data_IF_006948188083
#
_entry.id   IF_006948188083
#
_cell.length_a   1.000
_cell.length_b   1.000
_cell.length_c   1.000
_cell.angle_alpha   90.00
_cell.angle_beta   90.00
_cell.angle_gamma   90.00
#
_symmetry.space_group_name_H-M   'P 1'
#
loop_
_entity.id
_entity.type
_entity.pdbx_description
1 polymer ?
#
# COMPACT_ATOMS: atom_id res chain seq x y z
N UNK A 1 -20.75 -31.83 17.90
CA UNK A 1 -20.56 -30.53 16.96
C UNK A 1 -18.94 -29.48 17.14
N UNK A 2 -18.67 -29.01 16.21
CA UNK A 2 -17.52 -29.21 15.19
C UNK A 2 -16.55 -27.81 16.74
N UNK A 3 -15.43 -28.60 16.68
CA UNK A 3 -14.37 -27.96 17.84
C UNK A 3 -14.03 -26.20 17.11
N UNK A 4 -14.49 -25.96 16.06
CA UNK A 4 -13.78 -24.52 15.53
C UNK A 4 -15.84 -23.32 15.70
N UNK A 5 -16.41 -24.05 16.10
CA UNK A 5 -17.71 -23.10 16.91
C UNK A 5 -17.24 -22.78 18.67
N UNK A 6 -16.96 -24.21 19.01
CA UNK A 6 -16.75 -24.27 20.97
C UNK A 6 -15.68 -22.49 21.13
N UNK A 7 -14.24 -22.93 20.20
CA UNK A 7 -13.57 -22.05 20.47
C UNK A 7 -14.10 -20.47 20.00
N UNK A 8 -14.83 -20.37 18.80
CA UNK A 8 -15.50 -19.36 18.85
C UNK A 8 -16.26 -18.54 19.48
N UNK A 9 -17.10 -19.25 20.29
CA UNK A 9 -17.89 -19.44 21.46
C UNK A 9 -17.29 -18.75 22.78
N UNK A 10 -15.98 -19.40 23.22
CA UNK A 10 -15.20 -19.09 24.13
C UNK A 10 -14.77 -17.99 24.18
N UNK A 11 -14.08 -18.05 22.26
CA UNK A 11 -13.30 -16.27 22.34
C UNK A 11 -14.68 -15.24 22.47
N UNK A 12 -15.72 -14.96 22.06
CA UNK A 12 -16.86 -14.35 22.04
C UNK A 12 -17.08 -13.47 23.60
N UNK A 13 -17.72 -15.12 24.63
CA UNK A 13 -17.89 -14.45 25.88
C UNK A 13 -16.39 -14.17 26.35
N UNK A 14 -15.43 -14.48 26.32
CA UNK A 14 -13.89 -13.83 26.96
C UNK A 14 -14.03 -12.40 26.53
N UNK A 15 -14.18 -12.53 25.63
CA UNK A 15 -14.09 -10.86 24.44
C UNK A 15 -14.96 -9.67 25.45
N UNK A 16 -16.66 -10.16 25.77
CA UNK A 16 -17.46 -9.85 26.66
C UNK A 16 -17.06 -9.19 27.72
N UNK A 17 -16.55 -10.45 28.27
CA UNK A 17 -15.79 -10.60 29.95
C UNK A 17 -14.80 -9.42 30.62
N UNK A 18 -13.96 -9.00 28.76
CA UNK A 18 -12.73 -8.46 29.21
C UNK A 18 -13.56 -7.09 29.22
N UNK A 19 -14.15 -7.04 27.96
CA UNK A 19 -14.71 -5.27 27.77
C UNK A 19 -15.61 -4.92 29.08
N UNK A 20 -16.04 -5.89 29.73
CA UNK A 20 -16.97 -5.66 30.91
C UNK A 20 -16.29 -5.07 32.01
N UNK A 21 -14.90 -5.84 32.18
CA UNK A 21 -13.88 -5.60 32.99
C UNK A 21 -13.31 -4.17 32.83
N UNK A 22 -12.85 -4.07 31.70
CA UNK A 22 -12.31 -2.47 31.18
C UNK A 22 -13.19 -1.80 31.56
N UNK A 23 -14.60 -1.85 30.87
CA UNK A 23 -15.58 -0.46 31.28
C UNK A 23 -16.05 -0.38 32.63
N UNK A 24 -15.64 -1.10 33.62
CA UNK A 24 -16.44 -1.12 34.66
C UNK A 24 -15.20 -0.18 35.65
N UNK A 25 -13.79 -0.83 35.66
CA UNK A 25 -12.79 0.16 35.87
C UNK A 25 -12.42 1.46 35.28
N UNK A 26 -12.66 1.79 34.31
CA UNK A 26 -13.19 3.34 33.13
C UNK A 26 -14.42 3.74 33.69
N UNK A 27 -15.37 3.24 33.97
CA UNK A 27 -16.60 4.10 35.13
C UNK A 27 -16.40 4.05 36.06
N UNK A 28 -15.58 3.21 36.98
CA UNK A 28 -15.19 3.75 38.08
C UNK A 28 -14.04 4.90 38.62
N UNK A 29 -13.19 4.97 37.57
CA UNK A 29 -12.32 5.78 37.37
C UNK A 29 -12.61 7.61 37.49
N UNK A 30 -13.60 7.27 35.70
CA UNK A 30 -14.49 8.57 35.68
C UNK A 30 -15.35 9.25 36.69
N UNK A 31 -15.81 8.14 37.72
CA UNK A 31 -16.88 8.76 38.62
C UNK A 31 -15.47 9.09 40.07
N UNK A 32 -14.81 8.43 40.24
CA UNK A 32 -14.17 8.84 41.13
C UNK A 32 -13.13 10.54 40.64
N UNK A 33 -13.07 10.62 39.63
CA UNK A 33 -12.33 11.57 38.99
C UNK A 33 -13.03 12.86 38.59
N UNK A 34 -14.49 13.07 39.11
CA UNK A 34 -15.73 13.92 39.55
C UNK A 34 -15.89 14.37 37.95
N UNK A 35 -15.58 13.87 36.74
CA UNK A 35 -16.05 14.63 35.42
C UNK A 35 -14.71 15.44 35.31
N UNK A 36 -13.96 15.92 35.91
CA UNK A 36 -12.78 16.89 35.66
C UNK A 36 -11.48 16.14 34.67
N UNK A 37 -12.19 15.56 33.21
CA UNK A 37 -11.33 15.56 32.47
C UNK A 37 -9.99 15.98 32.50
N UNK A 38 -9.15 16.92 33.23
CA UNK A 38 -7.78 17.68 33.70
C UNK A 38 -7.02 16.72 34.45
N UNK A 39 -8.11 16.23 35.11
CA UNK A 39 -7.09 15.06 36.42
C UNK A 39 -6.39 14.03 35.91
N UNK A 40 -7.26 13.91 34.67
CA UNK A 40 -7.22 11.92 33.64
C UNK A 40 -5.89 12.41 33.04
N UNK A 41 -5.13 13.56 32.85
CA UNK A 41 -4.17 13.73 32.26
C UNK A 41 -2.74 13.93 32.93
N UNK A 42 -3.42 14.32 34.38
CA UNK A 42 -2.11 14.21 35.25
C UNK A 42 -1.40 13.15 35.40
N UNK A 43 0.07 13.09 35.63
CA UNK A 43 0.99 11.93 35.06
C UNK A 43 1.02 11.26 36.49
N UNK A 44 -0.05 11.35 37.79
CA UNK A 44 -0.69 10.46 38.62
C UNK A 44 -1.66 10.03 38.41
N UNK A 45 -0.94 8.48 38.27
CA UNK A 45 -1.62 7.25 38.49
C UNK A 45 -3.06 6.97 37.49
N UNK A 46 -3.71 7.69 37.62
CA UNK A 46 -5.23 7.10 36.42
C UNK A 46 -4.57 7.18 35.10
N UNK A 47 -3.74 8.52 34.69
CA UNK A 47 -3.21 8.38 33.56
C UNK A 47 -2.25 7.25 32.94
N UNK A 48 -1.60 6.78 34.14
CA UNK A 48 -0.72 5.52 33.40
C UNK A 48 -1.54 4.23 33.16
N UNK A 49 -2.82 4.04 33.89
CA UNK A 49 -4.03 3.01 33.86
C UNK A 49 -4.06 3.46 32.39
N UNK A 50 -4.90 4.57 31.83
CA UNK A 50 -5.21 4.44 30.56
C UNK A 50 -4.64 4.45 29.15
N UNK A 51 -3.27 5.10 29.45
CA UNK A 51 -2.11 5.06 28.58
C UNK A 51 -1.58 3.59 28.72
N UNK A 52 -1.45 2.95 29.83
CA UNK A 52 -1.48 1.05 29.71
C UNK A 52 -2.37 0.55 28.68
N UNK A 53 -3.45 1.05 29.23
CA UNK A 53 -4.69 0.14 28.17
C UNK A 53 -4.75 0.78 26.85
N UNK A 54 -4.38 2.02 26.48
CA UNK A 54 -4.30 2.04 25.23
C UNK A 54 -3.35 1.94 24.29
N UNK A 55 -1.79 1.55 24.92
CA UNK A 55 -0.67 1.66 24.28
C UNK A 55 -1.44 -0.66 24.25
N UNK A 56 -2.07 -1.08 25.20
CA UNK A 56 -2.38 -2.44 25.15
C UNK A 56 -3.20 -2.69 24.17
N UNK A 57 -4.48 -1.51 24.05
CA UNK A 57 -5.07 -1.78 22.74
C UNK A 57 -5.08 -1.23 21.15
N UNK A 58 -3.62 -0.86 21.28
CA UNK A 58 -3.03 -0.86 20.19
C UNK A 58 -1.98 -1.71 19.81
N UNK A 59 -1.59 -2.60 20.85
CA UNK A 59 -0.93 -3.60 20.45
C UNK A 59 -1.94 -4.88 19.93
N UNK A 60 -3.18 -4.94 20.80
CA UNK A 60 -4.21 -6.04 20.15
C UNK A 60 -4.38 -5.32 18.51
N UNK A 61 -4.61 -4.59 18.56
CA UNK A 61 -5.15 -3.78 17.07
C UNK A 61 -4.15 -4.66 16.09
N UNK A 62 -2.57 -4.46 15.94
CA UNK A 62 -1.62 -4.30 15.30
C UNK A 62 -1.43 -5.76 15.42
N UNK A 63 -1.22 -6.92 16.17
CA UNK A 63 -0.88 -7.72 16.97
C UNK A 63 -1.39 -8.61 16.40
N UNK A 64 -3.14 -8.75 16.65
CA UNK A 64 -3.96 -9.14 16.24
C UNK A 64 -4.37 -9.44 15.02
N UNK A 65 -4.40 -8.07 14.48
CA UNK A 65 -4.46 -7.85 12.73
C UNK A 65 -3.25 -8.80 11.97
N UNK A 66 -2.35 -8.78 12.05
CA UNK A 66 -1.11 -9.18 11.46
C UNK A 66 -0.82 -10.46 11.69
N UNK A 67 -1.58 -11.45 12.63
CA UNK A 67 -1.02 -12.76 12.91
C UNK A 67 -1.75 -13.96 12.17
N UNK A 68 -2.94 -13.48 11.59
CA UNK A 68 -3.83 -14.53 10.99
C UNK A 68 -3.84 -14.81 9.11
N UNK A 69 -2.55 -14.93 8.98
CA UNK A 69 -2.02 -15.70 8.08
C UNK A 69 -2.04 -17.25 8.28
N UNK A 70 -2.87 -18.53 7.54
CA UNK A 70 -2.94 -19.57 7.58
C UNK A 70 -1.38 -19.96 7.67
N UNK A 71 -0.23 -19.59 7.23
CA UNK A 71 1.05 -19.74 7.01
C UNK A 71 2.39 -19.47 8.28
N UNK A 72 1.53 -18.77 9.30
CA UNK A 72 1.78 -18.69 10.66
C UNK A 72 1.70 -19.90 11.21
N UNK A 73 0.66 -20.66 11.25
CA UNK A 73 0.18 -21.81 12.15
C UNK A 73 1.37 -22.82 12.29
N UNK A 74 2.44 -23.14 11.09
CA UNK A 74 3.54 -24.15 10.38
C UNK A 74 4.01 -23.69 11.12
N UNK A 75 4.66 -22.40 11.41
CA UNK A 75 6.50 -21.66 11.93
C UNK A 75 6.34 -21.58 13.46
N UNK A 76 4.75 -22.27 14.02
CA UNK A 76 4.42 -21.78 15.45
C UNK A 76 3.64 -22.97 15.99
N UNK A 77 4.39 -23.97 16.22
CA UNK A 77 3.55 -25.32 16.39
C UNK A 77 3.16 -25.47 17.57
N UNK A 78 3.48 -24.80 18.80
CA UNK A 78 2.92 -24.44 20.17
C UNK A 78 2.08 -23.54 20.50
N UNK A 79 2.09 -22.38 19.53
CA UNK A 79 1.11 -21.08 19.86
C UNK A 79 -0.23 -21.28 19.17
N UNK A 80 0.26 -22.13 17.73
CA UNK A 80 -1.18 -22.92 16.84
C UNK A 80 -1.76 -24.09 17.24
N UNK A 81 -1.29 -24.43 18.19
CA UNK A 81 -2.14 -25.65 19.32
C UNK A 81 -3.83 -25.33 19.62
N UNK A 82 -4.55 -26.16 19.46
CA UNK A 82 -5.95 -25.98 19.88
C UNK A 82 -5.56 -25.42 22.00
N UNK A 83 -4.58 -26.74 22.51
CA UNK A 83 -4.49 -26.53 23.64
C UNK A 83 -3.87 -24.99 24.19
N UNK A 84 -3.31 -24.72 23.35
CA UNK A 84 -2.63 -23.20 23.49
C UNK A 84 -3.84 -22.40 23.42
N UNK A 85 -4.34 -22.23 22.26
CA UNK A 85 -6.02 -21.15 22.24
C UNK A 85 -6.98 -21.29 22.98
N UNK A 86 -7.16 -22.76 23.93
CA UNK A 86 -8.33 -22.51 24.73
C UNK A 86 -7.27 -21.98 25.93
N UNK A 87 -6.24 -22.35 26.17
CA UNK A 87 -5.55 -21.90 27.29
C UNK A 87 -5.41 -20.17 27.42
N UNK A 88 -5.24 -19.42 26.01
CA UNK A 88 -5.10 -17.95 25.81
C UNK A 88 -6.35 -17.41 26.17
N UNK A 89 -7.54 -18.26 25.67
CA UNK A 89 -8.81 -17.53 25.80
C UNK A 89 -9.52 -17.74 27.31
N UNK A 90 -9.29 -18.59 28.01
CA UNK A 90 -9.27 -18.39 29.29
C UNK A 90 -8.53 -17.63 30.38
N UNK A 91 -7.70 -17.03 29.75
CA UNK A 91 -6.53 -15.96 30.54
C UNK A 91 -7.55 -15.08 31.72
N UNK A 92 -8.46 -14.35 30.57
CA UNK A 92 -9.03 -13.19 31.34
C UNK A 92 -9.93 -14.47 32.53
N UNK A 93 -10.52 -15.36 32.37
CA UNK A 93 -11.62 -15.95 33.53
C UNK A 93 -10.48 -15.98 34.67
N UNK A 94 -9.54 -16.96 34.18
CA UNK A 94 -8.10 -17.42 35.32
C UNK A 94 -7.57 -16.05 36.52
N UNK A 95 -7.58 -14.66 35.86
CA UNK A 95 -7.32 -13.52 35.77
C UNK A 95 -8.43 -13.37 36.91
N UNK A 96 -9.91 -13.02 36.58
CA UNK A 96 -10.83 -12.52 37.48
C UNK A 96 -10.75 -13.74 38.71
N UNK A 97 -10.55 -15.08 38.54
CA UNK A 97 -10.54 -15.78 39.76
C UNK A 97 -9.16 -15.71 40.72
N UNK A 98 -8.09 -15.60 39.82
CA UNK A 98 -7.24 -14.55 40.64
C UNK A 98 -7.42 -13.71 41.92
N UNK A 99 -8.24 -12.81 40.95
CA UNK A 99 -8.73 -11.66 41.40
C UNK A 99 -9.63 -11.96 43.11
N UNK A 100 -10.65 -12.70 42.42
CA UNK A 100 -11.46 -13.53 43.81
C UNK A 100 -10.30 -13.91 44.69
N UNK A 101 -10.03 -14.17 44.69
CA UNK A 101 -8.36 -15.29 45.53
C UNK A 101 -7.74 -14.01 46.58
N UNK A 102 -7.22 -13.41 45.42
CA UNK A 102 -6.90 -12.19 46.45
C UNK A 102 -7.20 -10.81 47.07
N UNK A 103 -8.64 -10.73 46.89
CA UNK A 103 -9.17 -10.12 47.38
C UNK A 103 -10.35 -11.18 48.61
N UNK A 104 -10.03 -12.02 48.77
CA UNK A 104 -10.05 -12.86 49.87
C UNK A 104 -9.96 -12.44 51.49
N UNK A 105 -11.25 -12.20 52.18
CA UNK A 105 -11.38 -11.49 53.22
C UNK A 105 -11.56 -9.66 52.91
N UNK A 106 -11.89 -9.32 52.18
CA UNK A 106 -12.42 -7.87 52.23
C UNK A 106 -13.80 -8.17 51.88
N UNK A 107 -14.33 -7.56 53.06
CA UNK A 107 -15.79 -7.14 53.36
C UNK A 107 -16.78 -6.31 52.14
N UNK A 108 -15.75 -5.26 50.86
CA UNK A 108 -16.75 -4.43 50.11
C UNK A 108 -16.88 -5.34 49.37
N UNK A 109 -18.08 -5.54 49.06
CA UNK A 109 -18.14 -5.99 47.34
C UNK A 109 -17.72 -4.81 46.43
N UNK A 110 -17.41 -3.39 46.33
CA UNK A 110 -17.05 -2.95 45.46
C UNK A 110 -15.47 -3.26 45.32
N UNK A 111 -14.63 -3.39 46.48
CA UNK A 111 -13.22 -4.37 46.12
C UNK A 111 -13.09 -5.84 45.64
N UNK A 112 -14.13 -6.45 46.45
CA UNK A 112 -14.32 -7.52 45.23
C UNK A 112 -14.11 -7.57 43.85
N UNK A 113 -15.40 -6.76 43.43
CA UNK A 113 -15.16 -6.70 42.25
C UNK A 113 -14.39 -5.75 41.46
N UNK A 114 -13.61 -4.95 41.53
CA UNK A 114 -12.50 -4.16 41.44
C UNK A 114 -10.92 -5.20 41.60
N UNK A 115 -11.24 -6.43 41.92
CA UNK A 115 -9.91 -7.37 42.21
C UNK A 115 -10.39 -8.03 40.99
N UNK A 116 -11.31 -8.38 41.26
CA UNK A 116 -11.93 -9.05 39.76
C UNK A 116 -11.52 -8.50 38.11
N UNK A 117 -11.95 -7.33 37.94
CA UNK A 117 -11.43 -6.47 36.84
C UNK A 117 -9.82 -6.13 37.00
N UNK A 118 -9.12 -6.12 37.99
CA UNK A 118 -7.83 -6.29 38.32
C UNK A 118 -7.10 -7.46 37.69
N UNK A 119 -7.65 -8.22 38.36
CA UNK A 119 -7.35 -9.80 37.96
C UNK A 119 -7.28 -10.04 36.45
N UNK A 120 -8.44 -9.87 36.31
CA UNK A 120 -8.89 -10.00 34.34
C UNK A 120 -7.40 -9.62 33.60
N UNK A 121 -7.73 -8.03 33.93
CA UNK A 121 -6.65 -7.11 32.71
C UNK A 121 -5.57 -7.37 32.98
N UNK A 122 -4.66 -7.36 34.50
CA UNK A 122 -3.57 -8.20 34.74
C UNK A 122 -3.00 -9.60 34.22
N UNK A 123 -3.63 -10.13 34.22
CA UNK A 123 -3.48 -11.11 33.84
C UNK A 123 -3.46 -11.59 32.02
N UNK A 124 -4.49 -11.17 31.48
CA UNK A 124 -4.25 -10.77 30.31
C UNK A 124 -3.62 -10.01 29.70
N UNK A 125 -3.00 -9.09 29.95
CA UNK A 125 -1.87 -8.10 29.79
C UNK A 125 0.18 -8.88 30.44
N UNK A 126 -0.38 -9.66 31.43
CA UNK A 126 0.63 -10.75 31.43
C UNK A 126 1.29 -11.88 30.69
N UNK A 127 0.39 -12.14 30.26
CA UNK A 127 0.40 -13.17 29.09
C UNK A 127 0.58 -12.49 27.48
N UNK A 128 -0.07 -11.36 27.07
CA UNK A 128 0.62 -10.51 26.15
C UNK A 128 2.14 -10.10 25.77
N UNK A 129 2.29 -9.47 27.22
CA UNK A 129 3.42 -8.97 27.62
C UNK A 129 4.79 -9.69 27.95
N UNK A 130 4.70 -11.16 28.21
CA UNK A 130 5.57 -11.77 28.98
C UNK A 130 5.63 -12.68 28.05
N UNK A 131 4.21 -13.69 28.19
CA UNK A 131 3.86 -15.36 27.65
C UNK A 131 4.08 -15.25 26.62
N UNK A 132 3.78 -14.51 25.55
CA UNK A 132 3.96 -14.34 23.82
C UNK A 132 4.68 -14.57 23.42
N UNK A 133 5.49 -13.68 23.54
CA UNK A 133 7.04 -13.39 23.77
C UNK A 133 7.74 -14.58 23.89
N UNK A 134 7.62 -14.84 25.25
CA UNK A 134 8.63 -15.54 25.77
C UNK A 134 8.52 -16.80 25.17
N UNK A 135 6.97 -17.38 24.65
CA UNK A 135 6.90 -18.86 23.77
C UNK A 135 6.89 -18.27 22.22
N UNK A 136 7.12 -17.50 21.69
CA UNK A 136 7.59 -17.08 20.40
C UNK A 136 8.94 -17.13 19.93
N UNK A 137 9.60 -16.62 21.38
CA UNK A 137 10.90 -17.30 20.93
C UNK A 137 11.24 -18.15 21.21
N UNK A 138 10.72 -19.14 22.29
CA UNK A 138 11.14 -20.74 22.54
C UNK A 138 10.81 -21.21 20.95
N UNK A 139 9.61 -20.85 20.47
CA UNK A 139 9.67 -21.56 18.97
C UNK A 139 10.26 -21.06 17.81
N UNK A 140 11.20 -19.78 17.73
CA UNK A 140 12.47 -19.56 17.32
C UNK A 140 13.40 -20.50 17.75
N UNK A 141 13.60 -20.99 18.56
CA UNK A 141 14.58 -21.86 19.03
C UNK A 141 14.40 -23.35 18.30
N UNK A 142 12.78 -23.59 18.03
CA UNK A 142 13.02 -25.06 17.57
C UNK A 142 13.29 -25.45 16.42
N UNK A 143 14.48 -26.84 16.53
CA UNK A 143 14.10 -26.61 14.49
C UNK A 143 13.57 -26.77 13.98
N UNK A 144 12.36 -27.49 13.82
CA UNK A 144 11.31 -27.57 13.00
C UNK A 144 10.62 -26.21 12.47
N UNK A 145 10.34 -24.91 13.13
CA UNK A 145 10.52 -23.75 13.01
C UNK A 145 10.86 -23.17 12.43
N UNK A 146 12.80 -23.38 12.41
CA UNK A 146 13.44 -22.78 11.81
C UNK A 146 13.64 -23.15 10.48
N UNK A 147 13.34 -24.37 10.18
CA UNK A 147 13.11 -25.54 8.40
C UNK A 147 12.04 -24.76 7.96
N UNK A 148 10.96 -24.15 8.38
CA UNK A 148 9.95 -23.82 8.27
C UNK A 148 10.09 -22.27 7.68
N UNK A 149 10.73 -21.49 8.50
CA UNK A 149 11.08 -20.57 8.14
C UNK A 149 11.90 -20.26 6.68
N UNK A 150 12.74 -21.29 6.52
CA UNK A 150 13.38 -20.91 5.58
C UNK A 150 13.07 -21.45 4.26
N UNK A 151 12.21 -22.59 4.56
CA UNK A 151 11.53 -23.14 3.26
C UNK A 151 10.38 -21.42 2.94
N UNK A 152 10.27 -21.00 3.43
CA UNK A 152 9.43 -19.68 3.52
C UNK A 152 10.06 -18.23 2.15
N UNK A 153 11.30 -17.96 3.35
CA UNK A 153 12.28 -17.37 2.50
C UNK A 153 12.72 -17.65 1.23
N UNK A 154 12.65 -18.87 1.45
CA UNK A 154 13.36 -19.14 -0.08
C UNK A 154 12.21 -19.07 -1.57
N UNK A 155 10.87 -19.87 -0.92
CA UNK A 155 9.36 -19.44 -1.65
C UNK A 155 8.96 -18.08 -2.39
N UNK A 156 9.56 -17.03 -1.13
CA UNK A 156 9.66 -15.52 -1.40
C UNK A 156 10.72 -15.00 -1.85
N UNK A 157 11.72 -15.47 -2.18
CA UNK A 157 12.59 -15.09 -2.75
C UNK A 157 12.58 -15.73 -4.54
N UNK A 158 11.85 -16.48 -4.79
CA UNK A 158 11.50 -17.30 -5.93
C UNK A 158 10.20 -16.88 -6.63
N UNK A 159 9.37 -16.40 -6.06
CA UNK A 159 8.27 -15.66 -6.15
C UNK A 159 8.85 -13.63 -6.63
N UNK A 160 9.76 -13.27 -5.91
CA UNK A 160 10.24 -12.24 -6.73
C UNK A 160 11.08 -12.24 -7.71
N UNK A 161 12.20 -13.36 -7.57
CA UNK A 161 12.76 -13.86 -9.35
C UNK A 161 11.91 -14.25 -10.42
N UNK A 162 10.98 -14.60 -10.14
CA UNK A 162 9.89 -14.82 -11.38
C UNK A 162 8.87 -13.58 -11.54
N UNK A 163 8.36 -12.58 -10.77
CA UNK A 163 8.20 -11.68 -10.96
C UNK A 163 9.16 -10.50 -11.52
N UNK A 164 10.53 -10.18 -11.21
CA UNK A 164 11.32 -9.60 -12.47
C UNK A 164 11.64 -10.02 -13.52
N UNK A 165 11.54 -11.37 -13.60
CA UNK A 165 11.91 -12.02 -14.94
C UNK A 165 10.69 -11.81 -15.41
N UNK A 166 9.21 -11.96 -15.18
CA UNK A 166 7.89 -11.43 -16.31
C UNK A 166 8.23 -10.18 -16.50
N UNK A 167 8.37 -9.01 -15.46
CA UNK A 167 8.59 -7.97 -15.67
C UNK A 167 9.72 -7.23 -16.48
N UNK A 168 11.18 -8.11 -16.60
CA UNK A 168 12.33 -8.13 -17.48
C UNK A 168 11.68 -8.22 -19.12
N UNK A 169 11.03 -9.58 -19.16
CA UNK A 169 10.60 -9.94 -20.64
C UNK A 169 9.22 -8.85 -21.29
N UNK A 170 8.39 -8.22 -20.07
CA UNK A 170 7.27 -7.76 -20.79
C UNK A 170 8.24 -5.95 -21.03
N UNK A 171 8.97 -5.74 -20.27
CA UNK A 171 9.90 -4.42 -20.72
C UNK A 171 11.35 -4.58 -22.01
N UNK A 172 11.40 -5.86 -22.38
CA UNK A 172 12.09 -6.13 -23.38
C UNK A 172 11.17 -6.09 -24.96
N UNK A 173 9.84 -6.66 -24.46
CA UNK A 173 8.81 -6.48 -25.43
C UNK A 173 8.42 -5.13 -26.27
N UNK A 174 7.97 -4.67 -24.43
CA UNK A 174 7.45 -3.23 -25.13
C UNK A 174 8.67 -2.70 -25.60
N UNK A 175 10.48 -2.61 -24.99
CA UNK A 175 11.18 -1.90 -25.63
C UNK A 175 11.31 -2.14 -27.81
N UNK A 176 11.22 -3.65 -27.47
CA UNK A 176 11.19 -3.89 -29.01
C UNK A 176 9.98 -3.22 -30.11
N UNK A 177 8.92 -3.28 -29.16
CA UNK A 177 7.52 -3.23 -30.54
C UNK A 177 7.52 -1.30 -30.35
N UNK A 178 8.40 -0.32 -29.31
CA UNK A 178 8.81 1.21 -30.01
C UNK A 178 9.25 1.43 -30.36
N UNK A 179 10.89 0.32 -30.37
CA UNK A 179 11.56 0.42 -31.59
C UNK A 179 11.15 -0.02 -32.79
N UNK A 180 10.35 -1.33 -33.38
CA UNK A 180 9.49 -1.21 -34.25
C UNK A 180 8.82 -0.08 -34.78
N UNK A 181 7.81 0.79 -33.91
CA UNK A 181 7.08 1.71 -34.25
C UNK A 181 7.69 3.03 -34.78
N UNK A 182 8.87 3.21 -34.02
CA UNK A 182 9.44 4.21 -34.40
C UNK A 182 10.40 3.95 -35.39
N UNK A 183 10.68 2.89 -35.77
CA UNK A 183 11.51 2.51 -37.39
C UNK A 183 10.13 3.02 -38.36
N UNK A 184 9.18 2.52 -38.27
CA UNK A 184 8.05 2.25 -39.05
C UNK A 184 7.63 3.75 -39.38
N UNK A 185 7.45 4.75 -38.42
CA UNK A 185 7.13 6.22 -38.26
C UNK A 185 8.62 6.31 -38.94
N UNK A 186 9.17 6.87 -39.05
CA UNK A 186 10.41 7.30 -39.36
C UNK A 186 10.42 7.05 -40.88
N UNK A 187 10.56 6.33 -41.32
CA UNK A 187 10.43 5.80 -43.25
C UNK A 187 8.99 6.28 -43.53
N UNK A 188 7.77 6.43 -42.79
CA UNK A 188 6.51 7.13 -43.28
C UNK A 188 6.84 8.94 -43.50
N UNK A 189 7.13 9.22 -42.14
CA UNK A 189 7.88 10.37 -41.82
C UNK A 189 8.71 11.37 -42.26
N UNK A 190 9.77 10.71 -43.05
CA UNK A 190 10.62 11.11 -43.91
C UNK A 190 10.55 11.97 -45.03
N UNK A 191 9.49 11.60 -45.68
CA UNK A 191 9.13 12.55 -47.04
C UNK A 191 7.92 13.49 -46.37
N UNK A 192 7.53 13.64 -45.29
CA UNK A 192 6.35 14.68 -44.85
C UNK A 192 7.66 15.62 -44.32
N UNK A 193 9.03 15.45 -43.51
CA UNK A 193 9.84 16.05 -43.24
C UNK A 193 10.45 16.59 -43.85
N UNK A 194 10.67 15.91 -44.62
CA UNK A 194 11.25 17.11 -46.39
C UNK A 194 10.80 18.06 -46.92
N UNK A 195 9.40 17.65 -47.16
CA UNK A 195 8.12 18.86 -47.34
C UNK A 195 8.15 19.86 -46.62
N UNK A 196 7.90 19.51 -45.21
CA UNK A 196 7.50 20.36 -44.17
C UNK A 196 8.97 21.15 -43.92
N UNK A 197 10.37 20.72 -43.98
CA UNK A 197 12.09 21.33 -44.04
C UNK A 197 12.01 22.35 -45.34
N UNK A 198 11.42 21.98 -46.65
CA UNK A 198 11.46 22.69 -47.74
C UNK A 198 10.41 23.83 -47.62
N UNK A 199 9.44 23.90 -46.95
CA UNK A 199 8.48 24.89 -46.98
C UNK A 199 9.33 25.86 -45.37
N UNK A 200 9.44 25.19 -44.62
CA UNK A 200 10.66 26.35 -43.68
C UNK A 200 11.96 26.81 -44.52
N UNK A 201 12.17 26.61 -45.26
CA UNK A 201 13.36 26.39 -46.24
C UNK A 201 13.13 28.11 -47.06
N UNK A 202 11.66 28.50 -47.03
CA UNK A 202 11.44 29.66 -47.87
C UNK A 202 11.26 31.07 -46.80
N UNK A 203 11.22 30.47 -45.43
CA UNK A 203 11.45 32.06 -44.71
C UNK A 203 10.37 32.33 -43.90
N UNK A 204 9.95 33.25 -43.52
CA UNK A 204 9.37 33.39 -42.30
C UNK A 204 7.83 34.22 -43.15
N UNK A 205 8.27 34.97 -43.95
CA UNK A 205 6.78 35.58 -44.95
C UNK A 205 6.44 35.18 -45.47
N UNK A 206 6.81 33.81 -45.68
CA UNK A 206 5.77 32.61 -46.62
C UNK A 206 4.74 32.20 -45.69
N UNK A 207 4.71 32.34 -44.41
CA UNK A 207 3.68 31.61 -43.34
C UNK A 207 2.59 31.33 -43.61
N UNK A 208 2.04 32.52 -44.08
CA UNK A 208 0.42 32.59 -44.45
C UNK A 208 -0.43 31.65 -45.07
N UNK A 209 0.52 31.73 -46.50
CA UNK A 209 0.89 31.19 -47.57
C UNK A 209 0.93 29.43 -47.58
N UNK A 210 1.41 28.98 -46.31
CA UNK A 210 1.47 27.84 -46.44
C UNK A 210 1.26 26.57 -45.28
N UNK A 211 -0.18 27.52 -44.41
CA UNK A 211 -0.46 27.51 -43.13
C UNK A 211 -1.16 25.71 -43.24
N UNK A 212 -2.07 25.68 -44.67
CA UNK A 212 -2.52 24.52 -44.67
C UNK A 212 -2.33 23.69 -45.64
N UNK A 213 -1.04 23.72 -46.20
CA UNK A 213 -0.01 22.63 -46.01
C UNK A 213 0.63 22.04 -44.89
N UNK A 214 0.90 22.51 -43.67
CA UNK A 214 1.68 22.08 -42.37
C UNK A 214 0.57 21.66 -41.89
N UNK A 215 -0.61 22.09 -42.01
CA UNK A 215 -1.74 21.42 -41.42
C UNK A 215 -2.08 20.33 -41.97
N UNK A 216 -1.69 20.22 -43.11
CA UNK A 216 -2.47 18.45 -44.07
C UNK A 216 -0.77 17.51 -43.82
N UNK A 217 0.13 18.12 -43.68
CA UNK A 217 1.32 17.57 -43.24
C UNK A 217 1.24 17.06 -41.50
N UNK A 218 0.64 17.39 -40.51
CA UNK A 218 0.19 17.38 -39.32
C UNK A 218 -0.83 16.38 -39.11
N UNK A 219 -2.16 16.45 -40.28
CA UNK A 219 -3.12 15.65 -40.09
C UNK A 219 -2.13 14.25 -40.60
N UNK A 220 -1.86 14.10 -41.57
CA UNK A 220 -0.86 12.95 -42.06
C UNK A 220 -0.05 12.18 -41.37
N UNK A 221 0.62 12.91 -40.78
CA UNK A 221 1.86 12.55 -39.43
C UNK A 221 1.05 12.05 -38.66
N UNK A 222 -0.53 13.10 -38.11
CA UNK A 222 -1.37 11.86 -37.06
C UNK A 222 -2.19 11.07 -37.22
N UNK A 223 -2.19 10.42 -38.65
CA UNK A 223 -3.25 9.34 -39.01
C UNK A 223 -1.98 8.08 -38.94
N UNK A 224 -0.73 8.46 -39.02
CA UNK A 224 0.30 7.62 -39.41
C UNK A 224 0.22 6.80 -37.80
N UNK A 225 1.02 7.15 -36.70
CA UNK A 225 1.01 7.33 -35.53
C UNK A 225 0.27 7.93 -34.45
N UNK A 226 -0.16 8.96 -34.22
CA UNK A 226 -1.46 9.51 -33.61
C UNK A 226 0.16 10.92 -33.00
N UNK A 227 -0.32 11.05 -31.97
CA UNK A 227 0.44 11.94 -31.58
C UNK A 227 2.47 11.60 -31.19
N UNK A 228 2.70 10.31 -31.39
CA UNK A 228 4.45 9.99 -31.02
C UNK A 228 4.39 10.42 -32.42
N UNK A 229 3.45 10.33 -33.85
CA UNK A 229 4.31 10.39 -34.98
C UNK A 229 4.65 11.74 -35.25
N UNK A 230 3.39 12.36 -34.27
CA UNK A 230 3.67 14.16 -34.30
C UNK A 230 4.91 14.77 -33.83
N UNK A 231 5.46 14.03 -32.66
CA UNK A 231 6.19 14.20 -32.06
C UNK A 231 7.85 14.20 -32.80
N UNK A 232 7.77 12.50 -33.45
CA UNK A 232 8.64 12.46 -33.92
C UNK A 232 8.81 13.23 -35.15
N UNK A 233 7.76 13.07 -35.95
CA UNK A 233 7.96 14.45 -36.98
C UNK A 233 9.02 16.01 -37.11
N UNK A 234 8.12 16.81 -35.55
CA UNK A 234 8.67 17.67 -35.35
C UNK A 234 10.09 17.93 -34.98
N UNK A 235 10.92 16.48 -34.12
CA UNK A 235 11.98 16.18 -33.66
C UNK A 235 12.88 16.04 -34.45
N UNK A 236 12.04 15.23 -35.74
CA UNK A 236 12.99 15.18 -37.24
C UNK A 236 13.28 16.80 -37.90
N UNK A 237 12.67 17.17 -38.05
CA UNK A 237 11.87 18.53 -38.91
C UNK A 237 13.25 19.61 -37.97
N UNK A 238 13.60 19.47 -36.54
CA UNK A 238 14.31 20.50 -35.90
C UNK A 238 15.91 19.73 -36.12
N UNK A 239 15.58 18.38 -36.21
CA UNK A 239 17.43 17.91 -36.36
C UNK A 239 17.93 18.21 -37.59
N UNK A 240 17.15 18.13 -38.68
CA UNK A 240 17.29 18.50 -40.26
C UNK A 240 17.36 19.48 -40.24
N UNK A 241 16.70 20.55 -39.20
CA UNK A 241 16.87 22.23 -39.86
C UNK A 241 18.11 22.42 -38.71
N UNK A 242 18.65 21.87 -37.98
CA UNK A 242 19.75 22.06 -37.25
C UNK A 242 21.10 21.56 -38.10
N UNK A 243 20.95 20.89 -38.88
CA UNK A 243 22.12 20.07 -39.38
C UNK A 243 22.15 21.02 -40.77
N UNK A 244 21.31 21.58 -41.52
CA UNK A 244 20.78 22.49 -42.69
C UNK A 244 21.07 23.44 -42.86
N UNK A 245 20.88 24.14 -41.58
CA UNK A 245 20.79 25.78 -41.56
C UNK A 245 21.31 26.21 -40.51
N UNK A 246 22.90 25.51 -39.38
CA UNK A 246 23.22 26.11 -38.44
C UNK A 246 23.40 27.36 -37.56
N UNK A 247 23.19 28.62 -38.66
CA UNK A 247 23.18 29.65 -38.02
C UNK A 247 21.96 30.40 -37.44
N UNK A 248 20.72 30.00 -38.44
CA UNK A 248 19.48 30.14 -38.52
C UNK A 248 18.47 29.19 -37.70
N UNK A 249 19.02 28.44 -36.75
CA UNK A 249 18.39 27.09 -36.02
C UNK A 249 18.12 28.08 -34.74
N UNK A 250 18.86 29.29 -34.25
CA UNK A 250 19.17 29.97 -32.97
C UNK A 250 17.34 31.08 -32.93
N UNK A 251 16.91 31.13 -34.23
CA UNK A 251 16.04 32.31 -34.40
C UNK A 251 14.66 31.70 -34.71
N UNK A 252 14.91 29.94 -34.83
CA UNK A 252 13.94 29.18 -35.00
C UNK A 252 12.66 28.82 -34.29
N UNK A 253 12.14 29.76 -33.08
CA UNK A 253 11.18 29.73 -32.46
C UNK A 253 9.79 29.63 -33.36
N UNK A 254 9.59 29.71 -34.37
CA UNK A 254 8.78 29.67 -35.24
C UNK A 254 7.94 28.35 -35.71
N UNK A 255 9.12 27.30 -35.85
CA UNK A 255 8.36 25.99 -36.07
C UNK A 255 7.62 25.30 -34.73
N UNK A 256 7.74 25.97 -33.54
CA UNK A 256 6.78 26.01 -32.25
C UNK A 256 5.77 26.14 -32.48
N UNK A 257 5.76 27.80 -33.71
CA UNK A 257 4.22 28.32 -33.85
C UNK A 257 2.96 28.03 -34.94
N UNK A 258 4.12 27.25 -36.12
CA UNK A 258 3.22 26.43 -36.92
C UNK A 258 2.69 25.63 -36.20
N UNK A 259 3.72 24.61 -35.71
CA UNK A 259 3.08 23.09 -34.89
C UNK A 259 2.11 22.94 -33.37
N UNK A 260 1.93 24.48 -32.87
CA UNK A 260 0.86 24.99 -31.81
C UNK A 260 -0.49 25.29 -32.65
N UNK A 261 -0.92 25.31 -33.87
CA UNK A 261 -2.11 25.33 -34.60
C UNK A 261 -3.12 24.11 -34.88
N UNK A 262 -1.72 22.80 -34.63
CA UNK A 262 -2.55 21.56 -34.57
C UNK A 262 -2.81 20.88 -33.04
N UNK A 263 -3.45 21.58 -31.92
CA UNK A 263 -3.77 21.24 -30.99
C UNK A 263 -3.05 20.54 -29.59
N UNK A 264 -3.20 20.48 -28.83
CA UNK A 264 -2.55 20.23 -27.42
C UNK A 264 -1.24 18.82 -27.76
N UNK A 265 -0.41 18.74 -28.68
CA UNK A 265 0.02 17.66 -28.86
C UNK A 265 1.69 18.29 -27.84
N UNK A 266 1.65 19.28 -27.35
CA UNK A 266 2.60 19.32 -26.63
C UNK A 266 2.50 18.63 -25.12
N UNK A 267 1.64 17.96 -24.54
CA UNK A 267 1.01 17.63 -23.41
C UNK A 267 1.81 15.82 -23.33
N UNK A 268 3.03 15.96 -22.80
CA UNK A 268 3.60 14.49 -22.32
C UNK A 268 2.16 13.78 -22.10
N UNK A 269 2.42 12.38 -22.24
CA UNK A 269 1.25 11.44 -22.19
C UNK A 269 1.55 11.70 -20.56
N UNK A 270 0.37 11.78 -19.84
CA UNK A 270 0.97 11.03 -18.12
C UNK A 270 0.67 9.69 -18.39
N UNK A 271 1.74 8.94 -18.22
CA UNK A 271 1.81 7.47 -18.07
C UNK A 271 0.23 7.16 -17.50
N UNK A 272 0.14 6.08 -18.11
CA UNK A 272 -1.18 5.50 -17.41
C UNK A 272 -1.52 5.62 -16.61
N UNK A 273 -3.28 6.19 -16.84
CA UNK A 273 -4.67 5.81 -16.27
C UNK A 273 -5.58 6.10 -17.80
N UNK A 274 -6.29 5.96 -18.24
CA UNK A 274 -7.58 5.75 -19.02
C UNK A 274 -7.60 6.22 -20.34
N UNK A 275 -7.70 4.99 -21.01
CA UNK A 275 -8.48 4.79 -22.30
C UNK A 275 -8.67 3.80 -22.87
N UNK A 276 -9.20 2.14 -22.54
CA UNK A 276 -10.56 2.27 -22.72
C UNK A 276 -11.78 3.27 -22.50
N UNK A 277 -11.82 3.46 -23.80
CA UNK A 277 -13.03 4.14 -24.07
C UNK A 277 -12.94 4.50 -25.53
N UNK A 278 -13.75 3.91 -26.78
CA UNK A 278 -13.94 3.96 -28.08
C UNK A 278 -13.13 3.02 -28.86
N UNK A 279 -14.11 1.94 -29.18
CA UNK A 279 -14.29 1.50 -30.17
C UNK A 279 -15.34 2.07 -31.12
N UNK A 280 -15.51 2.65 -32.24
CA UNK A 280 -16.62 3.24 -32.97
C UNK A 280 -17.40 1.43 -33.38
N UNK A 281 -18.89 1.34 -33.22
CA UNK A 281 -19.81 0.01 -33.72
C UNK A 281 -19.57 0.63 -34.76
N UNK A 282 -19.53 -0.31 -35.75
CA UNK A 282 -20.06 -0.60 -36.99
C UNK A 282 -20.55 -1.87 -37.08
#
# INVERSE_FOLDING_TARGET
MGKTRFLKWIHLINTGWFGLCVGYVLLLALRQAGVQWWVIFSLSGFSAVLFFLGVSLYLVAIYRSAARSQIIQEEHPLTSTDYYMVFYYMIPLMGGLAGIAGAAGLEDLTQGLLGIAYGTIGATFAVWIVVDPALGFLESVLPTSRRMRQVRLELARRQKEQEERQKQLLLDQITREEQEFQHRCQIRLEPLCRQLTALIGEGPEAVPAHEGKVVDIGVEAWQIGGLAAMQQLQKMAQDYCRQSWPQQALEMGWIDVWWDGIGDWRCQPLGEKGRLAGTPKS
#
